data_IF_370963976815
#
_entry.id   IF_370963976815
#
_cell.length_a   1.000
_cell.length_b   1.000
_cell.length_c   1.000
_cell.angle_alpha   90.00
_cell.angle_beta   90.00
_cell.angle_gamma   90.00
#
_symmetry.space_group_name_H-M   'P 1'
#
loop_
_entity.id
_entity.type
_entity.pdbx_description
1 polymer ?
#
# COMPACT_ATOMS: atom_id res chain seq x y z
N UNK A 1 -21.29 5.25 1.84
CA UNK A 1 -22.53 5.32 0.82
C UNK A 1 -23.50 6.07 1.05
N UNK A 2 -23.68 7.03 -0.52
CA UNK A 2 -24.59 7.99 0.01
C UNK A 2 -25.70 7.71 -1.19
N UNK A 3 -27.12 7.60 -0.94
CA UNK A 3 -28.13 7.56 -1.58
C UNK A 3 -28.81 8.68 -1.94
N UNK A 4 -28.95 8.87 -3.77
CA UNK A 4 -29.42 10.04 -4.28
C UNK A 4 -30.83 9.18 -4.55
N UNK A 5 -32.26 9.78 -4.90
CA UNK A 5 -33.62 9.79 -5.38
C UNK A 5 -33.47 10.55 -6.26
N UNK A 6 -32.98 10.56 -7.65
CA UNK A 6 -33.56 11.75 -8.90
C UNK A 6 -35.31 11.14 -8.98
N UNK A 7 -35.92 12.36 -9.21
CA UNK A 7 -36.97 11.94 -9.16
C UNK A 7 -37.55 12.86 -10.59
N UNK A 8 -38.33 12.12 -11.47
CA UNK A 8 -38.70 13.22 -13.10
C UNK A 8 -40.34 13.25 -12.86
N UNK A 9 -40.86 14.24 -13.17
CA UNK A 9 -42.09 14.42 -12.85
C UNK A 9 -42.63 14.81 -14.21
N UNK A 10 -43.98 14.03 -15.13
CA UNK A 10 -44.03 14.47 -16.77
C UNK A 10 -45.93 14.10 -16.30
N UNK A 11 -46.70 14.84 -16.82
CA UNK A 11 -48.62 14.67 -17.38
C UNK A 11 -48.74 14.05 -18.61
N UNK A 12 -49.17 12.69 -18.30
CA UNK A 12 -49.76 12.40 -19.25
C UNK A 12 -51.10 12.34 -19.09
N UNK A 13 -52.13 12.50 -20.50
CA UNK A 13 -53.40 12.29 -20.10
C UNK A 13 -54.02 13.10 -18.80
N UNK A 14 -53.63 14.23 -18.71
CA UNK A 14 -54.61 14.57 -17.27
C UNK A 14 -53.51 13.89 -16.02
N UNK A 15 -53.35 12.42 -15.97
CA UNK A 15 -52.32 12.15 -14.70
C UNK A 15 -51.15 12.05 -14.54
N UNK A 16 -50.66 13.05 -13.35
CA UNK A 16 -49.42 13.02 -13.37
C UNK A 16 -48.75 11.67 -12.61
N UNK A 17 -47.33 11.60 -13.38
CA UNK A 17 -46.84 10.30 -13.34
C UNK A 17 -45.42 10.81 -12.74
N UNK A 18 -45.00 10.10 -11.70
CA UNK A 18 -43.53 10.06 -10.89
C UNK A 18 -42.95 8.84 -11.43
N UNK A 19 -41.70 9.44 -11.86
CA UNK A 19 -40.52 8.06 -11.92
C UNK A 19 -39.24 8.74 -11.17
N UNK A 20 -38.84 7.43 -10.17
CA UNK A 20 -37.68 7.71 -9.79
C UNK A 20 -36.61 6.69 -9.67
N UNK A 21 -35.45 7.64 -10.16
CA UNK A 21 -34.24 6.21 -10.22
C UNK A 21 -33.74 6.62 -8.96
N UNK A 22 -32.79 5.44 -8.07
CA UNK A 22 -31.69 5.36 -7.20
C UNK A 22 -30.78 5.48 -7.74
N UNK A 23 -29.61 6.36 -7.08
CA UNK A 23 -28.68 6.62 -7.47
C UNK A 23 -27.46 6.14 -6.66
N UNK A 24 -26.65 4.89 -6.22
CA UNK A 24 -25.87 5.02 -5.49
C UNK A 24 -24.46 5.20 -5.66
N UNK A 25 -23.90 6.52 -4.38
CA UNK A 25 -22.78 6.77 -4.39
C UNK A 25 -21.83 6.23 -3.56
N UNK A 26 -20.94 5.58 -4.10
CA UNK A 26 -19.85 4.99 -3.07
C UNK A 26 -18.22 5.51 -3.34
N UNK A 27 -18.60 5.98 -2.24
CA UNK A 27 -17.27 6.71 -2.05
C UNK A 27 -16.01 5.65 -1.55
N UNK A 28 -15.12 5.02 -2.44
CA UNK A 28 -14.00 4.05 -2.15
C UNK A 28 -13.62 4.88 -1.33
N UNK A 29 -12.79 4.04 -0.41
CA UNK A 29 -11.59 4.05 0.77
C UNK A 29 -10.22 4.65 -0.53
N UNK A 30 -10.06 5.70 0.12
CA UNK A 30 -8.13 6.26 -0.47
C UNK A 30 -7.59 4.70 -0.69
N UNK A 31 -6.66 4.92 -1.77
CA UNK A 31 -5.66 3.94 -1.62
C UNK A 31 -4.93 3.43 -0.33
N UNK A 32 -4.52 4.56 0.35
CA UNK A 32 -3.77 5.09 1.18
C UNK A 32 -4.73 4.23 2.79
N UNK A 33 -5.89 4.16 2.98
CA UNK A 33 -6.65 3.54 4.42
C UNK A 33 -7.02 2.49 3.59
N UNK A 34 -6.02 1.50 3.14
CA UNK A 34 -6.12 0.16 2.84
C UNK A 34 -4.90 -0.10 3.64
N UNK A 35 -4.40 -1.46 3.69
CA UNK A 35 -3.16 -2.32 4.26
C UNK A 35 -2.15 -1.98 3.29
N UNK A 36 -2.80 -2.93 2.16
CA UNK A 36 -2.35 -3.26 0.77
C UNK A 36 -2.99 -3.02 -0.31
N UNK A 37 -2.01 -2.28 -1.48
CA UNK A 37 -2.71 -2.21 -2.53
C UNK A 37 -1.57 -2.38 -3.57
N UNK A 38 -2.00 -3.27 -4.89
CA UNK A 38 -1.42 -3.31 -5.75
C UNK A 38 -2.06 -2.53 -7.12
N UNK A 39 -1.63 -1.49 -8.13
CA UNK A 39 -1.79 -0.92 -9.24
C UNK A 39 -1.76 -1.72 -10.60
N UNK A 40 -0.93 -2.89 -10.55
CA UNK A 40 -0.69 -3.72 -11.33
C UNK A 40 -1.82 -4.92 -11.25
N UNK A 41 -1.32 -5.58 -11.93
CA UNK A 41 -2.52 -6.99 -12.40
C UNK A 41 -2.69 -7.48 -11.15
N UNK A 42 -1.59 -7.98 -10.55
CA UNK A 42 -1.92 -9.25 -9.72
C UNK A 42 -0.87 -8.50 -7.97
N UNK A 43 -1.53 -9.25 -7.00
CA UNK A 43 -1.72 -9.50 -5.61
C UNK A 43 -1.43 -10.44 -5.41
N UNK A 44 -0.23 -11.44 -5.31
CA UNK A 44 -0.07 -12.83 -5.58
C UNK A 44 0.62 -12.88 -3.67
N UNK A 45 0.23 -14.12 -2.79
CA UNK A 45 0.68 -14.57 -1.88
C UNK A 45 1.10 -15.95 -1.48
N UNK A 46 1.65 -16.42 -3.17
CA UNK A 46 2.16 -17.91 -3.13
C UNK A 46 3.29 -17.95 -1.99
N UNK A 47 2.69 -19.45 -1.76
CA UNK A 47 3.01 -20.12 -0.40
C UNK A 47 3.28 -19.67 1.38
N UNK A 48 2.28 -18.64 1.24
CA UNK A 48 2.55 -17.80 2.33
C UNK A 48 1.47 -17.86 3.40
N UNK A 49 1.83 -17.74 4.72
CA UNK A 49 1.23 -17.18 5.55
C UNK A 49 0.83 -16.64 6.44
N UNK A 50 -0.06 -15.98 7.33
CA UNK A 50 0.11 -14.68 7.94
C UNK A 50 -1.16 -13.79 8.17
N UNK A 51 -1.23 -12.47 8.52
CA UNK A 51 -2.24 -11.89 9.05
C UNK A 51 -2.01 -10.23 8.03
N UNK A 52 -3.64 -10.07 7.66
CA UNK A 52 -3.40 -9.09 6.72
C UNK A 52 -4.66 -8.29 7.54
N UNK A 53 -4.20 -7.11 8.48
CA UNK A 53 -5.10 -6.44 9.27
C UNK A 53 -5.91 -5.23 8.55
N UNK A 54 -6.62 -5.13 7.42
CA UNK A 54 -7.02 -4.17 6.63
C UNK A 54 -7.46 -4.12 5.15
N UNK A 55 -7.69 -3.22 4.05
CA UNK A 55 -8.17 -3.68 3.27
C UNK A 55 -7.24 -4.40 2.31
N UNK A 56 -7.49 -5.09 1.22
CA UNK A 56 -6.30 -5.38 0.11
C UNK A 56 -7.28 -5.29 -0.99
N UNK A 57 -6.54 -4.70 -2.26
CA UNK A 57 -6.80 -4.38 -3.77
C UNK A 57 -5.89 -4.62 -4.84
N UNK A 58 -6.31 -4.85 -5.92
CA UNK A 58 -5.57 -4.95 -6.92
C UNK A 58 -6.53 -4.54 -8.15
N UNK A 59 -5.66 -4.09 -9.48
CA UNK A 59 -6.86 -3.99 -10.62
C UNK A 59 -7.17 -5.18 -11.26
N UNK A 60 -6.91 -6.26 -10.90
CA UNK A 60 -7.23 -7.33 -11.60
C UNK A 60 -8.02 -8.58 -10.61
N UNK A 61 -6.77 -8.94 -9.71
CA UNK A 61 -6.98 -10.38 -9.01
C UNK A 61 -6.35 -10.26 -7.63
N UNK A 62 -6.40 -10.91 -6.86
CA UNK A 62 -5.80 -10.80 -5.55
C UNK A 62 -5.71 -13.02 -5.91
N UNK A 63 -4.90 -13.42 -5.50
CA UNK A 63 -4.36 -14.62 -5.37
C UNK A 63 -3.85 -15.39 -4.58
N UNK A 64 -3.47 -16.72 -4.12
CA UNK A 64 -3.18 -17.54 -3.54
C UNK A 64 -2.81 -16.89 -2.12
N UNK A 65 -3.85 -16.69 -1.92
CA UNK A 65 -4.61 -16.23 -0.51
C UNK A 65 -5.12 -16.76 0.81
N UNK A 66 -5.21 -18.46 0.33
CA UNK A 66 -6.01 -19.18 1.02
C UNK A 66 -5.83 -19.56 2.42
N UNK A 67 -4.69 -19.07 2.43
CA UNK A 67 -3.71 -19.35 3.62
C UNK A 67 -3.43 -18.04 4.85
N UNK A 68 -4.29 -17.08 4.32
CA UNK A 68 -3.96 -15.83 4.88
C UNK A 68 -5.32 -15.79 6.05
N UNK A 69 -4.93 -15.01 7.06
CA UNK A 69 -5.93 -14.73 7.72
C UNK A 69 -6.05 -13.30 7.75
N UNK A 70 -7.54 -13.03 6.88
CA UNK A 70 -7.45 -11.35 6.40
C UNK A 70 -8.79 -11.15 6.92
N UNK A 71 -8.29 -9.79 7.90
CA UNK A 71 -9.52 -8.81 8.28
C UNK A 71 -10.00 -7.75 7.80
N UNK A 72 -10.97 -7.18 6.86
CA UNK A 72 -11.28 -6.35 5.84
C UNK A 72 -11.63 -6.70 4.77
N UNK A 73 -11.72 -6.01 4.09
CA UNK A 73 -12.45 -6.30 2.63
C UNK A 73 -11.33 -6.16 1.37
N UNK A 74 -11.56 -7.23 0.54
CA UNK A 74 -10.87 -7.58 -0.72
C UNK A 74 -11.50 -6.61 -2.05
N UNK A 75 -10.77 -5.66 -2.52
CA UNK A 75 -11.65 -5.21 -4.27
C UNK A 75 -10.46 -5.46 -5.20
N UNK A 76 -10.79 -6.64 -6.07
CA UNK A 76 -9.93 -6.64 -6.97
C UNK A 76 -11.32 -5.90 -8.58
N UNK A 77 -10.27 -5.89 -9.44
CA UNK A 77 -11.34 -5.50 -11.01
C UNK A 77 -12.02 -3.93 -10.84
N UNK A 78 -11.41 -2.99 -10.17
CA UNK A 78 -11.11 -1.74 -10.20
C UNK A 78 -10.42 -0.90 -10.49
N UNK A 79 -10.14 0.05 -11.41
CA UNK A 79 -8.99 0.84 -11.57
C UNK A 79 -9.34 1.63 -10.55
N UNK A 80 -7.93 1.94 -9.39
CA UNK A 80 -8.01 2.99 -8.38
C UNK A 80 -6.54 4.10 -8.59
N UNK A 81 -7.02 4.67 -8.14
CA UNK A 81 -5.80 6.27 -8.77
C UNK A 81 -4.68 5.93 -7.23
N UNK A 82 -3.79 5.59 -7.96
CA UNK A 82 -2.51 5.51 -6.70
C UNK A 82 -1.52 7.02 -6.71
N UNK A 83 -1.58 6.88 -4.96
CA UNK A 83 -0.58 8.52 -4.53
C UNK A 83 0.12 8.85 -5.77
N UNK A 84 0.90 9.56 -5.70
CA UNK A 84 2.24 9.90 -6.44
C UNK A 84 3.01 10.66 -5.38
N UNK A 85 4.02 9.98 -5.36
CA UNK A 85 5.71 10.44 -4.13
C UNK A 85 6.48 11.42 -5.17
N UNK A 86 6.31 12.86 -4.33
CA UNK A 86 7.11 13.74 -4.93
C UNK A 86 8.67 13.75 -4.41
N UNK A 87 9.38 12.89 -5.14
CA UNK A 87 10.94 12.57 -4.84
C UNK A 87 11.71 13.95 -4.98
N UNK A 88 11.41 14.73 -5.59
CA UNK A 88 12.50 15.93 -5.86
C UNK A 88 12.30 16.54 -4.57
N UNK A 89 10.99 16.59 -3.59
CA UNK A 89 11.05 17.24 -2.57
C UNK A 89 11.98 16.68 -1.47
N UNK A 90 11.89 15.48 -1.52
CA UNK A 90 12.84 14.37 -0.99
C UNK A 90 13.51 14.53 -0.40
N UNK A 91 14.50 14.41 -1.82
CA UNK A 91 15.89 14.91 -2.17
C UNK A 91 16.36 16.35 -1.54
N UNK A 92 15.61 17.02 -1.79
CA UNK A 92 16.27 18.31 -1.04
C UNK A 92 16.12 18.30 0.31
N UNK A 93 15.08 17.83 1.34
CA UNK A 93 15.25 17.70 2.61
C UNK A 93 16.45 16.97 2.79
N UNK A 94 16.27 15.46 2.25
CA UNK A 94 17.85 15.09 2.39
C UNK A 94 18.98 15.77 1.88
N UNK A 95 18.92 16.40 1.15
CA UNK A 95 20.07 17.35 0.71
C UNK A 95 20.78 18.31 1.51
N UNK A 96 19.58 18.67 2.31
CA UNK A 96 19.75 19.54 3.44
C UNK A 96 19.91 19.48 4.68
N UNK A 97 20.05 18.25 4.97
CA UNK A 97 20.58 17.26 5.77
C UNK A 97 21.96 16.42 5.87
N UNK A 98 22.14 16.53 4.47
CA UNK A 98 23.45 15.76 4.41
C UNK A 98 23.51 13.94 3.59
N UNK A 99 22.16 13.99 3.86
CA UNK A 99 21.29 12.86 3.60
C UNK A 99 21.40 12.50 2.27
N UNK A 100 21.40 13.09 1.24
CA UNK A 100 21.27 12.83 -0.31
C UNK A 100 22.88 12.09 -0.68
N UNK A 101 22.51 11.45 -1.65
CA UNK A 101 23.86 10.73 -2.50
C UNK A 101 23.56 10.19 -3.46
N UNK A 102 24.31 10.30 -4.54
CA UNK A 102 24.66 9.73 -5.94
C UNK A 102 25.33 8.59 -6.23
N UNK A 103 25.24 7.61 -5.12
CA UNK A 103 26.13 6.19 -5.64
C UNK A 103 25.18 5.70 -4.50
N UNK A 104 25.16 4.20 -4.69
CA UNK A 104 24.59 3.28 -3.52
C UNK A 104 24.47 3.58 -2.29
N UNK A 105 23.62 3.49 -1.13
CA UNK A 105 23.44 3.86 0.02
C UNK A 105 23.30 2.08 0.36
N UNK A 106 24.18 1.73 1.66
CA UNK A 106 24.08 0.58 2.74
C UNK A 106 23.74 0.88 4.00
N UNK A 107 22.90 0.48 4.68
CA UNK A 107 22.10 0.63 5.57
C UNK A 107 23.01 -0.46 6.45
N UNK A 108 23.90 -0.88 7.22
CA UNK A 108 24.62 -1.76 7.80
C UNK A 108 24.05 -1.73 9.77
N UNK A 109 24.30 -2.52 10.69
CA UNK A 109 24.18 -2.62 11.85
C UNK A 109 24.59 -0.99 12.46
N UNK A 110 23.27 -0.07 12.79
CA UNK A 110 23.90 1.20 13.14
C UNK A 110 22.65 1.94 13.20
N UNK A 111 22.38 2.72 13.97
CA UNK A 111 21.14 3.72 13.66
C UNK A 111 21.27 5.20 12.65
N UNK A 112 20.00 5.32 11.91
CA UNK A 112 20.13 6.05 10.99
C UNK A 112 18.99 7.07 10.84
N UNK A 113 19.15 8.41 11.33
CA UNK A 113 18.01 8.97 12.01
C UNK A 113 17.67 9.81 10.69
N UNK A 114 16.31 10.93 10.14
CA UNK A 114 15.84 11.61 8.92
C UNK A 114 15.77 10.75 7.90
N UNK A 115 16.01 12.13 6.98
CA UNK A 115 15.30 11.33 5.37
C UNK A 115 16.88 10.96 4.77
N UNK A 116 16.56 9.88 4.22
CA UNK A 116 18.00 9.54 3.27
C UNK A 116 17.40 9.36 2.03
N UNK A 117 18.34 9.88 1.00
CA UNK A 117 17.92 9.72 -0.24
C UNK A 117 18.86 9.40 -0.97
N UNK A 118 18.76 8.60 -2.42
CA UNK A 118 20.34 8.07 -3.27
C UNK A 118 18.91 8.29 -4.47
N UNK A 119 20.30 8.67 -5.59
CA UNK A 119 19.81 8.36 -6.76
C UNK A 119 20.06 6.95 -7.56
N UNK A 120 20.78 6.06 -6.77
CA UNK A 120 21.01 4.43 -7.33
C UNK A 120 19.90 3.64 -6.09
N UNK A 121 20.66 2.56 -5.70
CA UNK A 121 20.10 1.84 -4.85
C UNK A 121 20.21 1.81 -3.13
N UNK A 122 19.12 1.70 -2.39
CA UNK A 122 19.48 1.85 -1.03
C UNK A 122 19.48 0.09 -0.89
N UNK A 123 20.69 -0.16 -0.67
CA UNK A 123 20.50 -1.67 0.18
C UNK A 123 20.58 -1.89 1.81
N UNK A 124 19.35 -2.04 2.33
CA UNK A 124 18.68 -2.75 4.09
C UNK A 124 19.49 -3.76 4.35
N UNK A 125 20.48 -3.82 5.42
CA UNK A 125 20.89 -4.78 5.95
C UNK A 125 20.81 -5.31 7.60
N UNK A 126 21.13 -6.15 8.16
CA UNK A 126 21.00 -6.71 9.45
C UNK A 126 21.00 -5.95 10.35
N UNK A 127 20.05 -5.68 11.38
CA UNK A 127 20.24 -4.83 12.53
C UNK A 127 20.33 -3.53 12.45
N UNK A 128 19.91 -2.65 11.31
CA UNK A 128 19.58 -1.33 10.79
C UNK A 128 18.71 -1.18 11.58
N UNK A 129 18.60 -0.12 11.97
CA UNK A 129 17.58 1.01 12.68
C UNK A 129 17.32 2.39 12.21
N UNK A 130 16.53 2.77 11.57
CA UNK A 130 16.27 3.51 10.51
C UNK A 130 15.40 4.40 10.95
N UNK A 131 15.40 5.80 11.93
CA UNK A 131 14.61 6.41 12.53
C UNK A 131 14.41 7.87 11.82
N UNK A 132 13.99 7.59 10.51
CA UNK A 132 13.09 8.43 9.43
C UNK A 132 12.50 7.48 7.77
N UNK A 133 13.52 8.15 7.19
CA UNK A 133 12.87 7.32 5.71
C UNK A 133 13.95 7.48 5.19
N UNK A 134 13.92 6.67 3.79
CA UNK A 134 14.21 5.97 2.82
C UNK A 134 13.92 6.14 1.49
N UNK A 135 14.37 7.11 0.72
CA UNK A 135 14.12 6.93 -0.60
C UNK A 135 14.94 6.69 -1.73
N UNK A 136 14.89 6.22 -2.80
CA UNK A 136 15.94 5.27 -3.55
C UNK A 136 14.95 5.90 -4.93
N UNK A 137 15.78 6.41 -6.20
CA UNK A 137 15.19 6.32 -7.76
C UNK A 137 15.42 4.77 -7.90
N UNK A 138 16.57 3.99 -7.48
CA UNK A 138 17.32 2.68 -8.02
C UNK A 138 16.17 1.97 -7.17
N UNK A 139 16.00 0.85 -6.74
CA UNK A 139 15.88 -0.33 -6.06
C UNK A 139 15.77 0.11 -4.65
N UNK A 140 14.80 -0.48 -3.47
CA UNK A 140 15.37 -0.51 -2.36
C UNK A 140 15.37 -2.40 -2.12
N UNK A 141 16.29 -2.96 -1.87
CA UNK A 141 16.75 -3.97 -1.56
C UNK A 141 17.20 -4.71 -0.40
N UNK A 142 16.22 -5.42 0.38
CA UNK A 142 16.29 -6.26 1.43
C UNK A 142 17.68 -7.68 1.22
N UNK A 143 19.21 -7.19 1.17
CA UNK A 143 19.91 -8.16 0.67
C UNK A 143 20.35 -9.25 2.27
N UNK A 144 21.11 -10.35 1.86
CA UNK A 144 21.60 -11.35 2.28
C UNK A 144 21.65 -11.51 4.02
N UNK A 145 19.84 -11.91 4.28
CA UNK A 145 19.29 -12.08 5.77
C UNK A 145 18.67 -10.89 6.40
N UNK A 146 18.29 -9.61 5.61
CA UNK A 146 17.97 -8.49 6.23
C UNK A 146 17.19 -8.90 7.36
N UNK A 147 17.22 -8.69 8.65
CA UNK A 147 16.79 -8.94 10.03
C UNK A 147 17.16 -8.15 11.05
N UNK A 148 15.89 -8.45 11.79
CA UNK A 148 16.06 -7.66 13.33
C UNK A 148 15.92 -6.03 12.38
N UNK A 149 15.36 -5.60 11.61
CA UNK A 149 15.57 -4.49 10.91
C UNK A 149 14.21 -3.47 11.59
N UNK A 150 14.53 -2.41 12.08
CA UNK A 150 13.81 -1.77 12.58
C UNK A 150 13.35 -0.06 12.15
N UNK A 151 12.26 0.06 11.03
CA UNK A 151 11.97 1.52 10.57
C UNK A 151 10.77 2.10 11.35
N UNK A 152 10.72 3.51 11.58
CA UNK A 152 10.18 3.90 12.76
C UNK A 152 10.32 5.46 11.90
N UNK A 153 9.04 6.09 11.61
CA UNK A 153 9.22 7.26 10.76
C UNK A 153 8.51 8.23 12.01
N UNK A 154 9.68 9.49 11.72
CA UNK A 154 9.68 10.64 13.02
C UNK A 154 8.13 11.01 12.83
N UNK A 155 7.15 10.80 14.31
CA UNK A 155 5.51 11.20 14.39
C UNK A 155 5.54 12.24 14.10
N UNK A 156 6.55 13.15 14.34
CA UNK A 156 6.42 14.76 13.40
C UNK A 156 5.89 15.23 12.34
N UNK A 157 6.63 14.26 11.46
CA UNK A 157 6.77 14.33 9.80
C UNK A 157 6.01 13.35 9.00
N UNK A 158 5.77 11.97 9.67
CA UNK A 158 4.70 11.04 8.82
C UNK A 158 5.42 10.60 7.38
N UNK A 159 6.57 11.15 7.13
CA UNK A 159 7.35 10.93 6.01
C UNK A 159 7.05 9.25 5.73
N UNK A 160 7.10 8.73 4.50
CA UNK A 160 6.98 7.34 3.93
C UNK A 160 8.38 6.42 4.23
N UNK A 161 8.05 5.99 5.09
CA UNK A 161 9.31 4.77 5.95
C UNK A 161 10.12 3.96 4.33
N UNK A 162 9.67 3.99 3.61
CA UNK A 162 10.15 3.67 2.79
C UNK A 162 9.51 4.02 1.15
N UNK A 163 10.32 4.50 0.23
CA UNK A 163 9.86 5.19 -1.47
C UNK A 163 10.85 4.77 -2.26
N UNK A 164 10.41 4.16 -3.25
CA UNK A 164 11.22 4.03 -4.46
C UNK A 164 10.52 4.23 -5.68
N UNK A 165 11.06 4.94 -6.78
CA UNK A 165 11.02 4.89 -8.26
C UNK A 165 11.10 3.41 -9.17
N UNK A 166 11.06 2.42 -8.11
CA UNK A 166 11.98 1.26 -8.93
C UNK A 166 10.95 0.26 -8.14
N UNK A 167 11.49 -0.65 -7.87
CA UNK A 167 11.46 -2.03 -7.06
C UNK A 167 11.44 -2.39 -5.29
N UNK A 168 11.14 -3.00 -4.77
CA UNK A 168 11.34 -3.17 -3.64
C UNK A 168 11.47 -4.62 -3.42
N UNK A 169 12.72 -5.28 -3.21
CA UNK A 169 12.79 -6.51 -3.27
C UNK A 169 13.66 -7.22 -2.08
N UNK A 170 12.72 -7.96 -1.47
CA UNK A 170 13.72 -9.12 -0.39
C UNK A 170 13.66 -10.13 -0.73
N UNK A 171 14.77 -10.98 -1.58
CA UNK A 171 15.49 -12.02 -2.12
C UNK A 171 16.52 -12.75 -1.59
N UNK A 172 16.35 -13.98 -1.24
CA UNK A 172 17.71 -14.75 -1.07
C UNK A 172 17.86 -15.14 -1.80
N UNK A 173 19.46 -15.65 -2.22
CA UNK A 173 20.37 -15.95 -3.50
C UNK A 173 20.67 -17.16 -2.83
N UNK A 174 20.08 -18.19 -2.40
CA UNK A 174 20.58 -19.91 -1.74
C UNK A 174 19.47 -21.22 -1.91
N UNK A 175 19.99 -22.31 -1.37
CA UNK A 175 19.26 -23.57 -1.36
C UNK A 175 18.11 -22.90 -0.46
N UNK A 176 16.83 -23.55 -0.74
CA UNK A 176 15.28 -23.50 -0.52
C UNK A 176 15.70 -22.97 1.54
N UNK A 177 16.59 -24.49 2.05
CA UNK A 177 17.05 -24.48 3.88
C UNK A 177 17.67 -23.86 4.39
N UNK A 178 18.28 -22.09 3.00
CA UNK A 178 19.08 -21.30 3.60
C UNK A 178 18.93 -20.24 3.04
N UNK A 179 17.70 -19.90 2.66
CA UNK A 179 16.83 -18.48 1.97
C UNK A 179 16.33 -17.87 3.33
N UNK A 180 16.38 -16.61 3.06
CA UNK A 180 16.36 -15.82 4.35
C UNK A 180 15.66 -14.51 3.86
N UNK A 181 14.83 -13.95 3.29
CA UNK A 181 14.30 -12.67 3.11
C UNK A 181 14.48 -11.58 4.14
N UNK A 182 13.42 -10.73 4.34
CA UNK A 182 12.93 -9.59 5.28
C UNK A 182 12.28 -10.45 6.61
N UNK A 183 12.77 -10.67 7.71
CA UNK A 183 12.53 -11.45 9.02
C UNK A 183 12.76 -10.81 10.47
N UNK A 184 11.81 -11.06 11.31
CA UNK A 184 12.06 -10.68 12.49
C UNK A 184 12.38 -9.13 12.71
N UNK A 185 11.15 -8.41 11.59
CA UNK A 185 11.45 -7.38 11.21
C UNK A 185 10.64 -6.29 11.41
N UNK A 186 10.33 -4.91 11.92
CA UNK A 186 9.28 -3.82 11.84
C UNK A 186 9.54 -2.94 11.23
N UNK A 187 8.61 -2.63 10.21
CA UNK A 187 8.56 -1.11 9.10
C UNK A 187 7.05 -0.30 9.90
N UNK A 188 7.20 1.10 10.03
CA UNK A 188 6.22 1.89 10.75
C UNK A 188 6.18 2.70 9.84
N UNK A 189 4.79 3.01 9.06
CA UNK A 189 4.58 4.24 7.50
C UNK A 189 4.05 3.76 6.42
N UNK A 190 4.43 4.28 5.66
CA UNK A 190 3.82 3.84 3.96
C UNK A 190 5.06 2.98 3.58
N UNK A 191 5.37 2.15 2.70
CA UNK A 191 5.41 1.28 2.04
C UNK A 191 4.98 1.85 0.62
N UNK A 192 6.20 2.59 -0.29
CA UNK A 192 5.95 2.64 -1.65
C UNK A 192 6.55 2.26 -2.71
N UNK A 193 6.34 1.36 -3.66
CA UNK A 193 7.75 1.19 -4.79
C UNK A 193 6.29 1.67 -6.04
N UNK A 194 7.34 2.37 -6.89
CA UNK A 194 6.74 2.61 -8.38
C UNK A 194 6.67 1.60 -9.46
N UNK A 195 7.31 0.97 -9.23
CA UNK A 195 7.35 -0.59 -10.06
C UNK A 195 6.75 -1.76 -8.68
N UNK A 196 7.46 -2.77 -8.73
CA UNK A 196 7.16 -4.17 -8.16
C UNK A 196 7.41 -4.06 -6.97
N UNK A 197 6.84 -4.78 -5.63
CA UNK A 197 7.28 -5.30 -4.72
C UNK A 197 7.46 -6.72 -4.06
N UNK A 198 8.63 -7.24 -4.14
CA UNK A 198 8.37 -8.73 -3.87
C UNK A 198 9.20 -8.92 -2.61
N UNK A 199 8.52 -9.67 -1.94
CA UNK A 199 9.09 -10.14 -0.39
C UNK A 199 8.88 -11.82 -0.12
N UNK A 200 9.97 -12.38 -0.48
CA UNK A 200 10.48 -13.95 -0.38
C UNK A 200 10.87 -14.17 0.79
N UNK A 201 10.67 -15.37 1.78
CA UNK A 201 10.87 -15.98 2.67
C UNK A 201 10.81 -14.55 4.06
N UNK A 202 10.19 -14.01 4.78
CA UNK A 202 9.58 -13.33 5.48
C UNK A 202 9.81 -14.16 6.83
N UNK A 203 10.69 -15.01 6.92
CA UNK A 203 10.54 -15.88 8.47
C UNK A 203 11.88 -16.99 8.44
N UNK A 204 12.35 -17.46 9.01
CA UNK A 204 13.34 -18.10 9.24
C UNK A 204 12.77 -19.66 10.11
N UNK A 205 11.81 -19.14 10.90
CA UNK A 205 11.33 -19.91 12.07
C UNK A 205 10.00 -19.66 12.60
N UNK A 206 9.21 -20.56 13.50
CA UNK A 206 8.18 -19.93 13.49
C UNK A 206 7.73 -18.90 15.03
N UNK A 207 8.81 -18.70 15.02
CA UNK A 207 8.95 -17.66 16.48
C UNK A 207 9.54 -16.44 15.59
N UNK A 208 9.98 -16.17 14.77
CA UNK A 208 10.32 -14.67 14.10
C UNK A 208 8.93 -14.33 12.97
N UNK A 209 8.55 -12.77 13.03
CA UNK A 209 7.55 -12.34 12.33
C UNK A 209 8.16 -11.03 11.49
N UNK A 210 7.83 -10.62 10.35
CA UNK A 210 7.75 -9.39 10.43
C UNK A 210 6.44 -8.28 10.22
N UNK A 211 6.36 -7.84 10.52
CA UNK A 211 5.30 -6.29 10.90
C UNK A 211 5.76 -5.38 10.03
N UNK A 212 4.64 -4.99 9.05
CA UNK A 212 4.53 -3.80 8.38
C UNK A 212 3.50 -2.82 9.40
N UNK A 213 3.31 -2.25 10.09
CA UNK A 213 2.34 -1.25 10.47
C UNK A 213 2.28 0.10 9.69
N UNK A 214 1.20 0.15 8.60
CA UNK A 214 1.07 1.26 7.88
C UNK A 214 0.07 0.45 6.33
N UNK A 215 0.59 1.13 5.39
CA UNK A 215 0.26 0.74 4.11
C UNK A 215 1.48 0.53 3.08
N UNK A 216 1.44 -0.77 2.28
CA UNK A 216 1.83 -1.42 1.44
C UNK A 216 1.03 -0.51 -0.53
N UNK A 217 1.84 0.24 -1.13
CA UNK A 217 0.99 0.73 -2.76
C UNK A 217 2.37 0.48 -3.55
N UNK A 218 2.24 -0.35 -4.31
CA UNK A 218 2.61 -0.19 -5.89
C UNK A 218 2.38 0.06 -7.09
N UNK A 219 2.45 0.90 -7.44
CA UNK A 219 2.69 0.88 -8.64
C UNK A 219 2.41 -0.04 -10.07
N UNK A 220 2.88 -1.85 -9.52
CA UNK A 220 2.83 -2.08 -10.70
C UNK A 220 2.03 -3.45 -9.36
N UNK A 221 2.87 -4.59 -9.60
CA UNK A 221 2.44 -6.35 -8.46
C UNK A 221 2.74 -5.78 -7.38
N UNK A 222 2.13 -6.35 -6.38
CA UNK A 222 2.93 -7.08 -5.00
C UNK A 222 3.00 -8.91 -5.15
N UNK A 223 3.94 -9.05 -5.06
CA UNK A 223 4.08 -10.38 -4.56
C UNK A 223 4.72 -10.95 -3.32
N UNK A 224 4.29 -11.76 -2.73
CA UNK A 224 5.03 -11.96 -1.26
C UNK A 224 5.11 -13.80 -1.24
N UNK A 225 6.05 -14.44 -1.57
CA UNK A 225 6.47 -15.68 -1.62
C UNK A 225 6.88 -16.18 -0.73
N UNK A 226 6.54 -17.53 0.12
CA UNK A 226 6.77 -18.77 1.11
C UNK A 226 7.07 -17.52 2.52
N UNK A 227 6.33 -16.36 2.35
CA UNK A 227 6.11 -15.88 3.62
C UNK A 227 5.42 -16.41 4.76
N UNK A 228 6.32 -16.60 5.52
CA UNK A 228 5.18 -16.72 6.72
C UNK A 228 5.15 -16.10 7.97
N UNK A 229 4.27 -16.35 8.95
CA UNK A 229 4.00 -15.76 10.17
C UNK A 229 4.03 -13.80 9.91
N UNK A 230 3.57 -13.13 8.92
CA UNK A 230 4.34 -11.97 8.45
C UNK A 230 2.89 -10.84 9.23
N UNK A 231 2.73 -9.86 9.31
CA UNK A 231 1.51 -8.97 9.99
C UNK A 231 1.35 -7.69 9.24
N UNK A 232 0.49 -7.85 8.32
CA UNK A 232 0.55 -6.49 7.67
C UNK A 232 -0.43 -5.68 7.99
N UNK A 233 -0.67 -4.80 8.56
CA UNK A 233 -1.32 -4.15 9.87
C UNK A 233 -1.68 -2.14 9.50
N UNK A 234 -3.26 -2.34 8.72
CA UNK A 234 -2.87 -0.86 8.23
C UNK A 234 -3.14 0.01 10.05
N UNK A 235 -2.62 1.01 9.80
CA UNK A 235 -2.37 2.11 10.66
C UNK A 235 -2.88 3.36 9.88
N UNK A 236 -4.02 4.65 10.50
CA UNK A 236 -4.31 5.44 9.73
C UNK A 236 -3.72 6.48 10.50
N UNK A 237 -2.71 6.65 11.43
CA UNK A 237 -1.94 8.01 12.01
C UNK A 237 -0.78 8.09 11.34
N UNK A 238 0.16 7.35 10.47
CA UNK A 238 0.31 7.09 9.63
C UNK A 238 0.69 8.19 8.91
N UNK A 239 -0.86 8.96 7.88
CA UNK A 239 -1.14 10.14 7.86
C UNK A 239 -1.73 11.06 8.31
N UNK A 240 -1.63 11.32 9.67
CA UNK A 240 -1.73 12.85 10.02
C UNK A 240 -0.57 13.13 10.67
N UNK A 241 -0.15 14.20 10.59
CA UNK A 241 -0.60 15.30 9.25
C UNK A 241 -0.01 14.30 7.83
N UNK A 242 -0.95 14.36 6.91
CA UNK A 242 -0.36 14.19 5.45
C UNK A 242 1.05 14.84 5.09
N UNK A 243 1.79 13.68 4.78
CA UNK A 243 3.35 13.95 4.39
C UNK A 243 3.52 14.59 2.92
N UNK A 244 4.51 15.43 3.58
CA UNK A 244 4.55 16.48 2.52
C UNK A 244 4.85 15.92 0.96
N UNK A 245 4.73 16.04 -0.36
CA UNK A 245 4.93 15.97 -1.64
C UNK A 245 3.95 14.28 -1.74
N UNK A 246 3.17 13.72 -0.67
CA UNK A 246 2.27 12.87 -1.36
C UNK A 246 1.00 13.65 -1.81
N UNK A 247 0.79 13.27 -3.09
CA UNK A 247 -0.22 13.76 -3.45
C UNK A 247 -1.60 11.98 -3.68
N UNK A 248 -2.87 12.54 -3.43
CA UNK A 248 -3.57 11.20 -2.99
C UNK A 248 -4.19 10.91 -4.48
N UNK A 249 -4.20 11.44 -5.58
CA UNK A 249 -5.05 11.22 -6.55
C UNK A 249 -6.40 11.66 -6.07
N UNK A 250 -7.49 12.13 -7.30
CA UNK A 250 -8.60 12.23 -6.32
C UNK A 250 -9.31 11.06 -5.92
N UNK A 251 -10.23 11.56 -5.45
CA UNK A 251 -11.23 10.43 -4.10
C UNK A 251 -12.00 9.92 -5.40
N UNK A 252 -12.16 8.81 -5.49
CA UNK A 252 -12.84 7.91 -6.41
C UNK A 252 -14.33 7.63 -6.35
N UNK A 253 -15.18 8.64 -7.14
CA UNK A 253 -16.67 7.86 -6.54
C UNK A 253 -17.19 6.94 -7.86
N UNK A 254 -17.39 5.96 -6.98
CA UNK A 254 -18.16 5.12 -7.86
C UNK A 254 -19.82 5.73 -7.92
N UNK A 255 -20.40 5.70 -9.16
CA UNK A 255 -21.95 5.70 -9.20
C UNK A 255 -22.14 4.22 -9.51
N UNK A 256 -23.00 4.00 -9.25
CA UNK A 256 -24.04 2.60 -9.30
C UNK A 256 -25.66 2.85 -9.24
N UNK A 257 -26.37 2.72 -10.63
CA UNK A 257 -27.41 3.00 -10.82
C UNK A 257 -28.53 1.87 -10.82
N UNK A 258 -28.74 1.12 -10.19
CA UNK A 258 -29.87 0.27 -10.32
C UNK A 258 -30.92 0.46 -11.45
N UNK A 259 -31.19 -0.40 -12.14
CA UNK A 259 -31.55 -0.36 -13.50
C UNK A 259 -33.65 -0.59 -13.29
N UNK A 260 -34.08 0.16 -11.91
CA UNK A 260 -35.41 -0.93 -11.39
C UNK A 260 -36.34 1.07 -11.84
N UNK A 261 -36.69 0.78 -13.11
CA UNK A 261 -38.34 1.86 -13.43
C UNK A 261 -39.38 1.64 -12.87
N UNK A 262 -39.60 1.54 -11.25
CA UNK A 262 -40.87 2.05 -11.00
C UNK A 262 -41.71 2.87 -11.12
N UNK A 263 -43.03 3.00 -11.90
CA UNK A 263 -43.55 3.72 -12.46
C UNK A 263 -44.62 4.09 -10.94
N UNK A 264 -45.01 5.23 -10.03
CA UNK A 264 -45.63 5.27 -9.00
C UNK A 264 -47.45 6.15 -9.91
N UNK A 265 -48.02 5.56 -9.85
CA UNK A 265 -49.23 5.91 -10.26
C UNK A 265 -50.03 6.32 -8.88
N UNK A 266 -50.49 7.73 -8.29
CA UNK A 266 -50.57 8.36 -7.44
C UNK A 266 -52.10 7.47 -7.59
N UNK A 267 -52.78 7.09 -6.21
CA UNK A 267 -54.06 6.54 -5.61
C UNK A 267 -54.51 7.80 -6.09
N UNK A 268 -55.96 7.70 -6.77
CA UNK A 268 -56.98 8.34 -7.17
C UNK A 268 -58.11 9.07 -5.40
#
# INVERSE_FOLDING_TARGET
TSIFTITSTGTVELVSRQVGQQVAIVILPAVLDRAIHSDGSILDFEGSDGTVNGDMSCHVQIVNDESLTHIGDKFGALAKLNPTVDFPTYQALAAAAGQSYTTDITFENNTYTGVWYTTRKAIIGNNATINGSVFAEGTIDFVNKANNINITTDSSTNYPALATMSSINSSDVGAPASRTGLYNSTINGMVYALANLTMDYMNKNTADSTTINGTIITGNNITIKNGTNFNIIYNEDIYSPMPPGIDLGVTETAVTTPKDWDENIPAT
#
